data_IF_226706761645
#
_entry.id   IF_226706761645
#
_cell.length_a   1.000
_cell.length_b   1.000
_cell.length_c   1.000
_cell.angle_alpha   90.00
_cell.angle_beta   90.00
_cell.angle_gamma   90.00
#
_symmetry.space_group_name_H-M   'P 1'
#
loop_
_entity.id
_entity.type
_entity.pdbx_description
1 polymer ?
#
# COMPACT_ATOMS: atom_id res chain seq x y z
N UNK A 1 -1.09 -8.17 0.77
CA UNK A 1 -2.31 -7.31 0.31
C UNK A 1 -1.36 -6.73 -0.76
N UNK A 2 -2.35 -5.41 -1.92
CA UNK A 2 -1.42 -5.22 -2.67
C UNK A 2 -0.87 -3.83 -2.48
N UNK A 3 -0.38 -3.45 -1.54
CA UNK A 3 0.02 -2.07 -1.29
C UNK A 3 2.00 -3.22 -1.19
N UNK A 4 2.19 -4.24 -1.12
CA UNK A 4 3.59 -4.63 -1.52
C UNK A 4 3.81 -5.08 -2.77
N UNK A 5 2.64 -5.35 -3.65
CA UNK A 5 2.93 -4.88 -5.70
C UNK A 5 3.10 -3.64 -5.65
N UNK A 6 2.77 -2.02 -5.18
CA UNK A 6 2.57 -1.13 -5.52
C UNK A 6 4.18 -0.63 -4.94
N UNK A 7 4.39 -0.69 -3.66
CA UNK A 7 6.10 -0.75 -3.02
C UNK A 7 7.21 -1.65 -4.17
N UNK A 8 6.85 -2.83 -4.84
CA UNK A 8 7.89 -3.42 -5.53
C UNK A 8 7.65 -2.75 -6.94
N UNK A 9 6.91 -1.90 -7.55
CA UNK A 9 6.91 -1.41 -8.56
C UNK A 9 7.49 0.06 -8.84
N UNK A 10 7.47 0.44 -7.57
CA UNK A 10 8.15 1.78 -6.75
C UNK A 10 9.97 1.34 -6.68
N UNK A 11 9.94 0.32 -7.07
CA UNK A 11 11.36 -0.12 -6.26
C UNK A 11 11.82 0.05 -5.00
N UNK A 12 10.58 -0.03 -4.49
CA UNK A 12 10.93 0.48 -2.48
C UNK A 12 11.64 -0.84 -1.84
N UNK A 13 12.18 -0.62 -0.87
CA UNK A 13 12.35 -1.97 0.17
C UNK A 13 11.12 -1.34 1.52
N UNK A 14 11.16 -2.58 2.26
CA UNK A 14 10.30 -2.28 3.35
C UNK A 14 10.56 -0.99 4.44
N UNK A 15 12.10 -0.77 4.49
CA UNK A 15 12.53 0.04 5.32
C UNK A 15 12.11 1.38 4.98
N UNK A 16 12.65 1.78 3.59
CA UNK A 16 12.47 3.16 3.23
C UNK A 16 11.08 3.46 3.01
N UNK A 17 9.93 3.00 3.00
CA UNK A 17 8.63 2.95 3.28
C UNK A 17 8.50 3.11 4.91
N UNK A 18 9.38 2.33 5.64
CA UNK A 18 8.68 2.39 7.08
C UNK A 18 9.68 4.17 7.55
N UNK A 19 10.62 4.28 7.03
CA UNK A 19 11.46 5.55 7.13
C UNK A 19 10.69 6.91 6.70
N UNK A 20 9.56 6.75 5.32
CA UNK A 20 9.06 7.93 5.15
C UNK A 20 7.87 7.90 5.89
N UNK A 21 7.01 6.80 6.33
CA UNK A 21 6.13 6.80 7.22
C UNK A 21 6.36 7.26 8.97
N UNK A 22 8.04 7.14 9.02
CA UNK A 22 7.74 7.26 10.47
C UNK A 22 7.29 5.70 11.54
N UNK A 23 7.89 5.02 10.76
CA UNK A 23 6.60 3.96 12.12
C UNK A 23 8.40 2.90 11.40
N UNK A 24 8.35 1.78 12.58
CA UNK A 24 9.47 0.64 12.71
C UNK A 24 8.90 -0.07 11.33
N UNK A 25 9.59 -0.57 10.91
CA UNK A 25 10.19 -1.65 9.73
C UNK A 25 9.22 -2.69 9.95
N UNK A 26 9.02 -3.37 11.57
CA UNK A 26 8.08 -4.43 11.73
C UNK A 26 6.65 -3.74 11.57
N UNK A 27 6.41 -2.79 12.12
CA UNK A 27 5.15 -2.23 11.86
C UNK A 27 4.70 -2.34 10.59
N UNK A 28 5.80 -1.45 9.59
CA UNK A 28 4.98 -1.69 8.03
C UNK A 28 5.03 -3.43 7.59
N UNK A 29 6.05 -4.06 8.01
CA UNK A 29 5.96 -5.84 7.47
C UNK A 29 4.25 -6.18 8.16
N UNK A 30 3.87 -5.69 9.10
CA UNK A 30 2.51 -6.01 9.76
C UNK A 30 1.34 -5.46 8.97
N UNK A 31 2.11 -4.44 8.57
CA UNK A 31 0.36 -3.71 7.94
C UNK A 31 1.18 -4.38 6.27
N UNK A 32 1.76 -4.73 5.69
CA UNK A 32 1.89 -5.59 4.33
C UNK A 32 1.69 -6.52 4.39
N UNK A 33 1.17 -7.16 5.66
CA UNK A 33 0.69 -8.61 6.27
C UNK A 33 -0.48 -8.90 6.12
N UNK A 34 -1.28 -7.65 6.29
CA UNK A 34 -2.44 -7.60 7.12
C UNK A 34 -3.26 -8.00 8.68
N UNK A 35 -1.76 -8.02 9.51
CA UNK A 35 -1.71 -8.16 10.88
C UNK A 35 -1.93 -6.52 11.52
N UNK A 36 -1.55 -5.62 10.76
CA UNK A 36 -2.18 -4.72 11.74
C UNK A 36 -2.71 -3.27 10.28
N UNK A 37 -3.56 -2.18 11.11
CA UNK A 37 -3.53 -1.59 10.33
C UNK A 37 -2.85 0.26 10.15
N UNK A 38 -2.25 0.53 9.40
CA UNK A 38 -1.53 2.15 9.47
C UNK A 38 -3.03 3.38 10.32
N UNK A 39 -2.38 4.06 10.60
CA UNK A 39 -3.12 5.29 11.31
C UNK A 39 -3.17 6.06 10.56
N UNK A 40 -4.37 6.73 10.43
CA UNK A 40 -4.72 8.38 9.71
C UNK A 40 -3.09 8.47 8.83
N UNK A 41 -2.49 9.00 9.10
CA UNK A 41 -1.24 9.79 9.01
C UNK A 41 -0.22 8.92 7.54
N UNK A 42 -0.41 7.55 8.37
CA UNK A 42 0.35 6.87 7.75
C UNK A 42 -0.10 6.55 6.22
N UNK A 43 -1.90 6.25 6.35
CA UNK A 43 -2.80 6.01 5.25
C UNK A 43 -2.17 7.53 4.37
N UNK A 44 -2.59 8.28 4.86
CA UNK A 44 -2.74 9.95 3.38
C UNK A 44 -1.12 9.87 2.80
N UNK A 45 0.00 9.31 3.52
CA UNK A 45 1.25 9.27 3.12
C UNK A 45 1.49 7.97 2.53
N UNK A 46 1.03 6.80 2.58
CA UNK A 46 0.66 5.75 1.51
C UNK A 46 -0.12 6.31 0.29
N UNK A 47 -1.44 7.15 0.24
CA UNK A 47 -2.14 7.78 -0.51
C UNK A 47 -1.90 8.22 -1.21
N UNK A 48 -0.92 9.49 -0.57
CA UNK A 48 -0.11 10.24 -1.62
C UNK A 48 1.49 9.78 -2.33
N UNK A 49 1.74 8.45 -2.13
CA UNK A 49 2.99 7.85 -2.37
C UNK A 49 2.70 7.24 -3.62
N UNK A 50 1.51 6.33 -3.45
CA UNK A 50 1.04 5.72 -4.58
C UNK A 50 0.05 5.98 -5.46
N UNK A 51 -0.46 6.98 -4.98
CA UNK A 51 -2.07 7.60 -5.90
C UNK A 51 -2.98 6.67 -6.03
N UNK A 52 -3.00 5.91 -4.98
CA UNK A 52 -4.38 4.60 -4.53
C UNK A 52 -4.72 4.82 -3.66
N UNK A 53 -6.29 4.75 -3.51
CA UNK A 53 -6.87 5.03 -2.02
C UNK A 53 -6.52 3.96 -1.11
N UNK A 54 -7.41 3.81 0.10
CA UNK A 54 -5.96 2.73 1.05
C UNK A 54 -7.34 1.55 1.38
N UNK A 55 -8.44 1.95 0.34
CA UNK A 55 -9.38 0.29 0.05
C UNK A 55 -8.92 -0.40 -1.29
N UNK A 56 -8.05 0.24 -1.85
CA UNK A 56 -7.22 -0.47 -2.82
C UNK A 56 -5.66 -0.89 -2.29
N UNK A 57 -5.18 -0.36 -1.99
CA UNK A 57 -3.91 -1.28 -1.69
C UNK A 57 -4.27 -2.13 -0.08
N UNK A 58 -4.79 -1.70 0.70
CA UNK A 58 -4.84 -2.48 1.41
C UNK A 58 -6.36 -3.90 1.19
N UNK A 59 -5.92 -4.30 -0.32
CA UNK A 59 -7.08 -5.28 -0.82
C UNK A 59 -6.31 -6.44 -0.34
N UNK A 60 -6.68 -7.59 -0.16
CA UNK A 60 -5.28 -8.89 -0.18
C UNK A 60 -5.13 -9.18 -1.39
N UNK A 61 -6.04 -9.38 -2.49
CA UNK A 61 -5.99 -9.54 -3.83
C UNK A 61 -6.63 -8.62 -4.59
N UNK A 62 -6.98 -8.48 -6.01
CA UNK A 62 -7.19 -7.70 -7.02
C UNK A 62 -9.00 -8.18 -6.88
N UNK A 63 -9.21 -8.93 -6.72
CA UNK A 63 -10.67 -9.74 -6.56
C UNK A 63 -11.62 -8.69 -5.25
N UNK A 64 -10.99 -9.06 -4.30
CA UNK A 64 -11.52 -7.86 -3.19
C UNK A 64 -11.53 -6.53 -3.89
N UNK A 65 -11.28 -6.29 -4.71
CA UNK A 65 -11.32 -4.39 -4.74
C UNK A 65 -12.90 -4.10 -5.42
N UNK A 66 -13.39 -3.50 -4.94
CA UNK A 66 -14.90 -2.78 -5.57
C UNK A 66 -15.03 -2.21 -6.92
N UNK A 67 -15.76 -2.92 -7.63
CA UNK A 67 -15.95 -2.83 -8.90
C UNK A 67 -15.90 -1.20 -9.36
N UNK A 68 -16.06 -0.30 -8.91
CA UNK A 68 -16.06 0.99 -8.91
C UNK A 68 -14.53 1.99 -8.40
N UNK A 69 -14.09 0.90 -7.75
CA UNK A 69 -12.25 1.14 -7.92
C UNK A 69 -11.43 0.54 -8.29
N UNK A 70 -11.75 -0.66 -9.08
CA UNK A 70 -10.77 -1.20 -10.41
C UNK A 70 -10.15 -0.19 -11.09
N UNK A 71 -10.75 0.96 -11.53
CA UNK A 71 -9.74 2.23 -12.46
C UNK A 71 -8.16 2.17 -11.63
N UNK A 72 -8.14 2.13 -10.26
CA UNK A 72 -6.91 2.31 -9.63
C UNK A 72 -6.17 1.42 -10.20
N UNK A 73 -6.89 0.13 -10.57
CA UNK A 73 -5.70 -1.28 -10.58
C UNK A 73 -4.48 -1.46 -12.08
N UNK A 74 -4.85 0.15 -12.60
CA UNK A 74 -4.04 0.24 -13.63
C UNK A 74 -2.36 0.55 -13.07
N UNK A 75 -2.31 1.78 -11.91
CA UNK A 75 -0.63 1.83 -10.75
C UNK A 75 -0.47 0.29 -10.66
N UNK A 76 -1.05 -0.75 -10.70
CA UNK A 76 -0.33 -2.13 -10.41
C UNK A 76 0.02 -2.35 -11.82
N UNK A 77 0.12 -1.82 -12.94
CA UNK A 77 0.60 -2.87 -14.51
C UNK A 77 1.62 -1.65 -15.58
N UNK A 78 1.53 -0.44 -14.50
CA UNK A 78 3.03 0.54 -15.31
C UNK A 78 4.67 0.07 -15.08
N UNK A 79 4.97 -0.65 -16.15
CA UNK A 79 6.53 -0.78 -15.97
C UNK A 79 7.19 -0.19 -16.64
#
# INVERSE_FOLDING_TARGET
MLLKVLRNQKHLTQAEIARKLKISVRQYQRIEHGDSFPKKDAMDALEDLFGVPHRVYLAKSMEDVPDFLKCFLSQLYHK
#
